data_IF_538750118959
#
_entry.id   IF_538750118959
#
_cell.length_a   1.000
_cell.length_b   1.000
_cell.length_c   1.000
_cell.angle_alpha   90.00
_cell.angle_beta   90.00
_cell.angle_gamma   90.00
#
_symmetry.space_group_name_H-M   'P 1'
#
loop_
_entity.id
_entity.type
_entity.pdbx_description
1 polymer ?
#
# COMPACT_ATOMS: atom_id res chain seq x y z
N UNK A 1 -77.32 -7.67 -26.49
CA UNK A 1 -76.71 -8.24 -25.49
C UNK A 1 -74.87 -8.62 -25.94
N UNK A 2 -74.77 -7.77 -25.25
CA UNK A 2 -72.76 -7.25 -25.70
C UNK A 2 -71.89 -7.58 -24.60
N UNK A 3 -71.11 -8.57 -24.23
CA UNK A 3 -70.21 -8.64 -23.74
C UNK A 3 -69.04 -7.64 -23.97
N UNK A 4 -68.50 -6.80 -23.32
CA UNK A 4 -67.52 -5.89 -22.79
C UNK A 4 -65.97 -6.70 -22.56
N UNK A 5 -65.38 -7.70 -23.14
CA UNK A 5 -64.34 -8.28 -22.67
C UNK A 5 -63.16 -7.49 -21.96
N UNK A 6 -62.51 -7.35 -20.59
CA UNK A 6 -62.25 -6.47 -20.14
C UNK A 6 -60.57 -6.97 -20.68
N UNK A 7 -59.38 -6.26 -21.23
CA UNK A 7 -58.17 -6.96 -21.77
C UNK A 7 -56.96 -6.50 -20.17
N UNK A 8 -56.75 -7.51 -19.73
CA UNK A 8 -55.91 -6.89 -18.70
C UNK A 8 -54.26 -7.08 -19.13
N UNK A 9 -54.17 -5.73 -19.58
CA UNK A 9 -52.60 -5.61 -19.97
C UNK A 9 -51.56 -5.63 -18.75
N UNK A 10 -50.47 -6.62 -19.35
CA UNK A 10 -49.57 -6.64 -18.53
C UNK A 10 -48.51 -6.25 -18.33
N UNK A 11 -47.98 -4.96 -16.84
CA UNK A 11 -46.75 -4.37 -17.13
C UNK A 11 -45.27 -4.99 -16.85
N UNK A 12 -44.95 -4.86 -17.86
CA UNK A 12 -43.88 -5.25 -18.17
C UNK A 12 -42.92 -4.25 -17.78
N UNK A 13 -42.12 -4.44 -16.43
CA UNK A 13 -41.12 -4.10 -15.96
C UNK A 13 -39.78 -3.96 -16.52
N UNK A 14 -39.54 -3.17 -17.79
CA UNK A 14 -38.23 -3.04 -18.22
C UNK A 14 -36.82 -2.81 -17.23
N UNK A 15 -36.43 -3.68 -16.70
CA UNK A 15 -35.12 -3.89 -16.24
C UNK A 15 -34.11 -3.23 -17.00
N UNK A 16 -33.50 -2.50 -16.73
CA UNK A 16 -31.83 -1.87 -17.28
C UNK A 16 -31.03 -2.84 -17.36
N UNK A 17 -30.44 -3.62 -18.49
CA UNK A 17 -29.58 -4.61 -18.35
C UNK A 17 -28.39 -3.77 -17.52
N UNK A 18 -27.78 -4.53 -16.74
CA UNK A 18 -26.69 -4.48 -16.10
C UNK A 18 -25.21 -4.33 -16.80
N UNK A 19 -24.57 -3.19 -17.15
CA UNK A 19 -23.33 -2.86 -17.56
C UNK A 19 -22.59 -3.22 -16.56
N UNK A 20 -21.41 -4.26 -16.53
CA UNK A 20 -20.44 -4.04 -16.16
C UNK A 20 -18.98 -2.82 -15.83
N UNK A 21 -18.66 -2.33 -14.94
CA UNK A 21 -17.79 -1.07 -15.12
C UNK A 21 -16.49 -1.74 -15.47
N UNK A 22 -16.52 -2.47 -15.44
CA UNK A 22 -14.48 -3.29 -14.97
C UNK A 22 -14.79 -4.46 -15.92
N UNK A 23 -13.98 -4.50 -16.90
CA UNK A 23 -13.53 -5.84 -17.43
C UNK A 23 -12.23 -6.53 -16.78
N UNK A 24 -12.35 -7.75 -16.55
CA UNK A 24 -11.04 -8.67 -15.75
C UNK A 24 -10.57 -9.08 -16.89
N UNK A 25 -9.25 -9.43 -17.27
CA UNK A 25 -8.46 -10.08 -18.43
C UNK A 25 -8.48 -11.34 -18.51
N UNK A 26 -8.45 -12.23 -19.59
CA UNK A 26 -9.23 -13.30 -19.60
C UNK A 26 -8.18 -14.35 -19.21
N UNK A 27 -7.66 -15.06 -18.29
CA UNK A 27 -6.69 -15.90 -17.91
C UNK A 27 -6.12 -17.30 -19.01
N UNK A 28 -7.05 -17.19 -19.32
CA UNK A 28 -6.91 -18.85 -20.24
C UNK A 28 -5.66 -19.17 -21.06
N UNK A 29 -5.31 -17.93 -21.61
CA UNK A 29 -3.94 -17.64 -22.47
C UNK A 29 -3.08 -17.83 -21.82
N UNK A 30 -2.62 -17.14 -20.59
CA UNK A 30 -1.48 -16.54 -19.54
C UNK A 30 -1.43 -17.87 -18.59
N UNK A 31 -0.14 -18.32 -18.73
CA UNK A 31 0.48 -19.44 -17.86
C UNK A 31 0.38 -18.51 -16.14
N UNK A 32 -0.27 -19.09 -15.41
CA UNK A 32 -0.38 -18.84 -14.00
C UNK A 32 1.08 -18.13 -13.54
N UNK A 33 1.28 -16.90 -13.06
CA UNK A 33 2.20 -16.39 -12.41
C UNK A 33 2.77 -17.70 -11.43
N UNK A 34 3.52 -18.12 -11.89
CA UNK A 34 5.10 -19.05 -10.99
C UNK A 34 5.53 -18.17 -9.97
N UNK A 35 5.79 -18.28 -9.09
CA UNK A 35 6.11 -17.57 -7.41
C UNK A 35 7.41 -17.19 -7.74
N UNK A 36 7.87 -17.02 -8.98
CA UNK A 36 9.43 -17.15 -9.36
C UNK A 36 9.24 -16.03 -10.91
N UNK A 37 9.64 -14.86 -10.66
CA UNK A 37 10.25 -14.21 -11.51
C UNK A 37 10.17 -12.61 -11.38
N UNK A 38 11.41 -12.38 -10.97
CA UNK A 38 12.07 -11.12 -10.32
C UNK A 38 11.96 -10.16 -11.29
N UNK A 39 11.14 -9.05 -10.96
CA UNK A 39 11.71 -7.48 -10.88
C UNK A 39 12.07 -7.53 -12.39
N UNK A 40 11.50 -7.25 -13.98
CA UNK A 40 11.61 -6.21 -14.99
C UNK A 40 10.64 -5.67 -15.47
N UNK A 41 10.15 -5.09 -14.82
CA UNK A 41 9.37 -4.21 -15.67
C UNK A 41 9.54 -2.30 -15.08
N UNK A 42 10.60 -2.11 -16.00
CA UNK A 42 11.45 -1.10 -15.84
C UNK A 42 10.62 0.59 -15.76
N UNK A 43 10.04 1.15 -15.37
CA UNK A 43 10.35 2.80 -15.26
C UNK A 43 11.39 3.60 -14.59
N UNK A 44 12.14 4.00 -14.56
CA UNK A 44 12.83 4.45 -13.70
C UNK A 44 12.33 5.72 -13.01
N UNK A 45 12.25 5.76 -12.05
CA UNK A 45 12.28 6.51 -11.19
C UNK A 45 13.43 6.95 -10.77
N UNK A 46 13.37 8.39 -10.70
CA UNK A 46 14.68 9.26 -10.40
C UNK A 46 15.37 9.12 -9.31
N UNK A 47 16.18 8.58 -8.69
CA UNK A 47 17.34 8.97 -7.65
C UNK A 47 17.33 8.41 -6.41
N UNK A 48 17.75 7.01 -5.96
CA UNK A 48 19.32 6.67 -6.40
C UNK A 48 19.62 5.68 -5.34
N UNK A 49 20.97 5.15 -5.56
CA UNK A 49 22.04 4.38 -5.45
C UNK A 49 21.75 2.88 -4.89
N UNK A 50 21.99 1.86 -5.68
CA UNK A 50 22.74 0.24 -5.31
C UNK A 50 23.06 0.47 -4.56
N UNK A 51 23.45 -0.15 -2.89
CA UNK A 51 24.20 -0.85 -2.60
C UNK A 51 23.85 -2.44 -2.31
N UNK A 52 23.67 -3.64 -3.18
CA UNK A 52 23.85 -4.60 -2.78
C UNK A 52 25.83 -4.64 -2.56
N UNK A 53 25.92 -5.57 -1.60
CA UNK A 53 27.36 -6.14 -1.58
C UNK A 53 27.74 -5.94 0.23
N UNK A 54 27.22 -7.12 0.52
CA UNK A 54 28.41 -7.31 1.93
C UNK A 54 27.75 -9.19 1.93
N UNK A 55 28.23 -10.10 2.13
CA UNK A 55 28.31 -11.29 2.03
C UNK A 55 29.64 -11.51 3.18
N UNK A 56 29.22 -12.01 4.60
CA UNK A 56 30.95 -12.06 5.60
C UNK A 56 30.15 -12.74 6.79
N UNK A 57 30.03 -13.32 6.81
CA UNK A 57 29.44 -14.06 8.11
C UNK A 57 30.83 -13.95 9.14
N UNK A 58 30.04 -13.60 10.35
CA UNK A 58 30.91 -13.80 11.67
C UNK A 58 29.76 -13.19 12.53
N UNK A 59 30.19 -14.01 14.03
CA UNK A 59 28.96 -13.77 14.96
C UNK A 59 29.12 -12.57 16.43
N UNK A 60 28.88 -11.56 15.80
CA UNK A 60 29.06 -10.74 16.92
C UNK A 60 27.60 -10.36 17.99
N UNK A 61 28.02 -10.92 19.15
CA UNK A 61 27.20 -10.14 20.15
C UNK A 61 26.77 -8.62 20.54
N UNK A 62 25.90 -8.62 21.06
CA UNK A 62 24.99 -7.45 21.04
C UNK A 62 24.13 -6.78 20.31
N UNK A 63 22.71 -7.17 20.23
CA UNK A 63 21.77 -6.48 19.04
C UNK A 63 21.94 -5.12 19.29
N UNK A 64 22.65 -4.35 19.09
CA UNK A 64 22.43 -3.02 18.66
C UNK A 64 21.50 -3.05 17.57
N UNK A 65 20.11 -2.94 17.74
CA UNK A 65 19.30 -2.81 16.79
C UNK A 65 19.40 -1.56 16.20
N UNK A 66 19.59 -1.92 15.07
CA UNK A 66 20.29 -0.48 14.19
C UNK A 66 19.09 0.08 13.68
N UNK A 67 18.07 0.45 14.30
CA UNK A 67 17.18 1.24 14.23
C UNK A 67 16.67 2.14 12.71
N UNK A 68 18.11 2.38 12.23
CA UNK A 68 18.38 2.83 10.79
C UNK A 68 17.79 1.96 10.06
N UNK A 69 17.97 0.61 9.97
CA UNK A 69 17.80 -0.37 9.32
C UNK A 69 16.17 -0.44 8.98
N UNK A 70 15.63 -0.54 10.48
CA UNK A 70 13.78 -0.91 10.19
C UNK A 70 13.21 0.12 9.69
N UNK A 71 13.40 1.65 9.94
CA UNK A 71 12.56 3.01 9.62
C UNK A 71 13.52 3.25 7.86
N UNK A 72 12.92 2.39 6.94
CA UNK A 72 13.54 3.02 5.46
C UNK A 72 12.50 3.99 5.10
N UNK A 73 12.41 4.97 6.31
CA UNK A 73 11.84 6.29 5.85
C UNK A 73 12.87 7.32 5.67
N UNK A 74 12.56 8.92 5.26
CA UNK A 74 13.33 9.53 4.84
C UNK A 74 13.11 10.11 6.10
N UNK A 75 14.32 10.64 7.02
CA UNK A 75 14.95 11.63 8.12
C UNK A 75 13.71 12.47 7.93
N UNK A 76 12.95 12.89 9.35
CA UNK A 76 12.76 14.53 9.08
C UNK A 76 14.17 15.48 8.59
N UNK A 77 13.69 16.41 8.37
CA UNK A 77 14.82 17.41 7.96
C UNK A 77 14.45 18.56 8.70
N UNK A 78 15.23 19.53 8.88
CA UNK A 78 14.93 20.69 9.44
C UNK A 78 13.89 21.72 8.19
N UNK A 79 14.60 21.41 6.73
CA UNK A 79 13.75 21.98 5.82
C UNK A 79 12.48 21.57 5.57
N UNK A 80 12.31 20.30 5.30
CA UNK A 80 10.93 19.41 5.74
C UNK A 80 10.03 19.75 6.43
N UNK A 81 10.43 20.13 7.28
CA UNK A 81 9.85 20.26 8.64
C UNK A 81 9.16 22.37 8.16
N UNK A 82 9.88 23.19 8.06
CA UNK A 82 10.28 24.73 7.21
C UNK A 82 8.83 24.69 6.16
N UNK A 83 9.13 23.46 4.83
CA UNK A 83 8.36 23.33 3.80
C UNK A 83 6.56 22.82 4.10
N UNK A 84 6.85 22.34 5.23
CA UNK A 84 5.30 21.36 5.09
C UNK A 84 3.94 22.58 6.02
N UNK A 85 2.94 22.19 5.56
CA UNK A 85 1.90 22.99 6.42
C UNK A 85 1.50 22.08 8.05
N UNK A 86 1.42 23.26 8.61
CA UNK A 86 1.52 22.88 10.38
C UNK A 86 0.89 21.19 10.43
N UNK A 87 -0.23 20.88 10.24
CA UNK A 87 -1.12 19.99 10.52
C UNK A 87 -0.39 18.78 10.03
N UNK A 88 0.95 18.97 9.09
CA UNK A 88 1.58 17.60 8.83
C UNK A 88 2.85 17.38 9.10
N UNK A 89 3.22 18.56 10.43
CA UNK A 89 4.88 18.24 11.45
C UNK A 89 4.33 17.85 12.32
N UNK A 90 5.42 16.53 11.94
CA UNK A 90 5.26 15.59 13.59
C UNK A 90 6.18 16.39 14.84
N UNK A 91 5.43 15.96 15.69
CA UNK A 91 5.89 16.67 17.04
C UNK A 91 7.21 16.05 17.36
N UNK A 92 8.21 17.00 18.14
CA UNK A 92 9.60 17.02 18.21
C UNK A 92 9.10 15.52 19.57
N UNK A 93 9.73 14.73 20.15
CA UNK A 93 9.51 13.78 21.03
C UNK A 93 10.90 14.15 22.55
N UNK A 94 10.62 13.89 23.75
CA UNK A 94 11.34 14.16 24.91
C UNK A 94 12.69 13.16 24.80
N UNK A 95 13.24 13.07 25.39
CA UNK A 95 14.77 12.18 26.28
C UNK A 95 13.82 11.41 26.88
N UNK A 96 13.34 11.51 27.64
CA UNK A 96 11.75 10.93 28.60
C UNK A 96 11.48 9.52 27.35
N UNK A 97 10.51 10.23 26.67
CA UNK A 97 9.69 9.66 25.76
C UNK A 97 10.47 8.39 25.00
N UNK A 98 11.63 9.29 24.38
CA UNK A 98 12.42 8.19 23.40
C UNK A 98 12.91 7.35 24.44
N UNK A 99 13.69 7.35 25.57
CA UNK A 99 13.91 5.91 26.40
C UNK A 99 12.58 5.17 26.58
N UNK A 100 11.43 5.56 27.21
CA UNK A 100 9.83 5.19 27.66
C UNK A 100 9.54 3.98 26.15
N UNK A 101 9.97 4.58 25.13
CA UNK A 101 10.04 3.86 23.56
C UNK A 101 10.74 2.48 23.50
N UNK A 102 12.12 3.45 23.75
CA UNK A 102 12.89 2.25 22.74
C UNK A 102 13.17 0.97 24.27
N UNK A 103 12.84 1.32 25.29
CA UNK A 103 12.64 0.29 26.67
C UNK A 103 11.27 -0.67 26.65
N UNK A 104 10.47 -0.15 25.85
CA UNK A 104 8.96 -0.53 25.33
C UNK A 104 8.04 -0.73 26.53
N UNK A 105 7.82 0.16 27.81
CA UNK A 105 6.79 0.45 28.67
C UNK A 105 6.90 0.71 29.66
N UNK A 106 6.23 0.53 30.86
CA UNK A 106 6.43 0.63 31.79
C UNK A 106 6.76 -0.93 32.21
N UNK A 107 7.26 -1.26 33.65
CA UNK A 107 7.95 -2.79 33.93
C UNK A 107 6.47 -3.34 34.83
#
# INVERSE_FOLDING_TARGET
MGSKMAAASRVVQVVKPHTPLIKFPDRRSTPKPTIQEPLQSRVPLPHGSASQLSAGGGPSSSTNISFNSRIQGTPDTSELVKTLPQKYRRKPMSVEEMEYIQRGGPE
#
